data_IF_015143738548
#
_entry.id   IF_015143738548
#
_cell.length_a   1.000
_cell.length_b   1.000
_cell.length_c   1.000
_cell.angle_alpha   90.00
_cell.angle_beta   90.00
_cell.angle_gamma   90.00
#
_symmetry.space_group_name_H-M   'P 1'
#
loop_
_entity.id
_entity.type
_entity.pdbx_description
1 polymer ?
#
# COMPACT_ATOMS: atom_id res chain seq x y z
N UNK A 1 -62.67 53.31 -35.36
CA UNK A 1 -61.15 52.12 -35.84
C UNK A 1 -59.87 52.80 -36.11
N UNK A 2 -58.93 52.19 -35.34
CA UNK A 2 -58.18 51.05 -34.83
C UNK A 2 -57.43 51.26 -33.69
N UNK A 3 -57.05 50.14 -32.87
CA UNK A 3 -56.56 50.00 -31.73
C UNK A 3 -54.89 49.83 -31.82
N UNK A 4 -54.16 50.35 -31.31
CA UNK A 4 -52.53 50.05 -31.13
C UNK A 4 -52.35 48.65 -30.75
N UNK A 5 -51.45 48.21 -30.74
CA UNK A 5 -51.04 46.80 -30.21
C UNK A 5 -49.75 47.13 -29.37
N UNK A 6 -50.36 46.36 -27.82
CA UNK A 6 -49.45 46.53 -26.70
C UNK A 6 -48.82 45.19 -26.62
N UNK A 7 -47.32 45.37 -26.90
CA UNK A 7 -46.26 44.13 -26.45
C UNK A 7 -46.10 44.25 -24.84
N UNK A 8 -45.97 42.85 -24.42
CA UNK A 8 -46.02 42.64 -23.43
C UNK A 8 -44.87 41.63 -23.20
N UNK A 9 -43.90 41.96 -22.38
CA UNK A 9 -42.72 40.45 -22.02
C UNK A 9 -43.44 39.69 -21.48
N UNK A 10 -43.39 38.41 -22.29
CA UNK A 10 -43.57 36.85 -21.89
C UNK A 10 -42.20 36.65 -20.41
N UNK A 11 -42.75 36.47 -19.40
CA UNK A 11 -41.86 36.06 -18.81
C UNK A 11 -42.37 34.42 -18.67
N UNK A 12 -41.20 33.83 -19.36
CA UNK A 12 -41.20 32.66 -19.17
C UNK A 12 -40.45 31.70 -18.08
N UNK A 13 -41.49 31.55 -16.86
CA UNK A 13 -40.76 31.10 -15.34
C UNK A 13 -40.45 29.49 -15.93
N UNK A 14 -39.14 29.23 -15.84
CA UNK A 14 -38.51 27.65 -16.23
C UNK A 14 -38.93 27.13 -14.33
N UNK A 15 -39.92 26.66 -14.19
CA UNK A 15 -39.92 25.79 -13.02
C UNK A 15 -39.17 24.86 -13.25
N UNK A 16 -37.77 24.47 -13.02
CA UNK A 16 -37.12 23.55 -12.65
C UNK A 16 -37.75 22.65 -11.50
N UNK A 17 -38.28 21.22 -11.23
CA UNK A 17 -38.45 20.70 -11.22
C UNK A 17 -37.16 20.25 -10.34
N UNK A 18 -36.58 20.26 -9.21
CA UNK A 18 -35.58 19.30 -8.46
C UNK A 18 -35.98 18.22 -8.28
N UNK A 19 -35.96 17.21 -8.72
CA UNK A 19 -36.03 15.86 -8.25
C UNK A 19 -35.47 15.94 -7.38
N UNK A 20 -35.64 15.39 -5.90
CA UNK A 20 -34.82 15.49 -4.81
C UNK A 20 -34.09 13.82 -5.01
N UNK A 21 -33.05 13.67 -5.85
CA UNK A 21 -32.69 12.23 -6.08
C UNK A 21 -31.91 12.04 -4.42
N UNK A 22 -32.26 10.99 -3.56
CA UNK A 22 -31.79 10.44 -2.57
C UNK A 22 -30.37 9.32 -2.79
N UNK A 23 -29.34 10.52 -2.13
CA UNK A 23 -28.05 9.83 -2.42
C UNK A 23 -27.94 8.40 -2.51
N UNK A 24 -27.21 7.44 -3.49
CA UNK A 24 -26.93 5.95 -3.55
C UNK A 24 -26.29 5.34 -2.52
N UNK A 25 -26.89 4.16 -2.02
CA UNK A 25 -26.29 3.76 -0.66
C UNK A 25 -25.86 2.23 -1.25
N UNK A 26 -24.80 1.56 -0.43
CA UNK A 26 -24.24 0.23 -0.98
C UNK A 26 -24.87 -0.87 0.89
N UNK A 27 -25.18 -1.46 0.76
CA UNK A 27 -25.43 -1.86 2.07
C UNK A 27 -24.14 -3.40 2.18
N UNK A 28 -23.90 -3.33 2.86
CA UNK A 28 -22.29 -3.85 3.19
C UNK A 28 -22.86 -5.70 3.61
N UNK A 29 -21.98 -6.35 2.33
CA UNK A 29 -22.40 -7.52 2.38
C UNK A 29 -21.28 -8.15 3.07
N UNK A 30 -21.22 -10.13 3.78
CA UNK A 30 -20.58 -10.71 4.26
C UNK A 30 -19.04 -10.55 3.41
N UNK A 31 -18.38 -10.16 4.17
CA UNK A 31 -16.86 -10.55 3.51
C UNK A 31 -16.52 -9.24 2.38
N UNK A 32 -16.63 -7.89 2.73
CA UNK A 32 -16.85 -7.28 1.64
C UNK A 32 -16.07 -6.02 2.63
N UNK A 33 -15.01 -5.30 2.31
CA UNK A 33 -14.29 -4.20 3.05
C UNK A 33 -14.02 -2.91 2.52
N UNK A 34 -14.15 -2.21 2.89
CA UNK A 34 -14.60 -0.16 2.86
C UNK A 34 -13.92 -0.12 1.03
N UNK A 35 -12.44 -0.31 1.29
CA UNK A 35 -11.97 -0.18 -0.06
C UNK A 35 -12.44 -1.21 -1.11
N UNK A 36 -13.05 -2.34 -1.37
CA UNK A 36 -13.59 -3.07 -1.97
C UNK A 36 -14.67 -2.39 -2.62
N UNK A 37 -15.96 -1.46 -1.79
CA UNK A 37 -16.98 -1.36 -2.41
C UNK A 37 -16.44 -0.04 -2.33
N UNK A 38 -15.07 0.89 -2.36
CA UNK A 38 -15.19 2.61 -3.24
C UNK A 38 -14.72 1.92 -4.35
N UNK A 39 -13.65 0.68 -4.50
CA UNK A 39 -13.29 0.59 -6.05
C UNK A 39 -14.63 -0.13 -6.49
N UNK A 40 -15.57 -0.93 -6.20
CA UNK A 40 -16.62 -1.17 -7.47
C UNK A 40 -17.87 -0.05 -7.28
N UNK A 41 -17.62 0.72 -6.56
CA UNK A 41 -18.35 2.10 -7.44
C UNK A 41 -17.75 3.19 -7.62
N UNK A 42 -16.23 2.80 -8.05
CA UNK A 42 -15.53 3.71 -8.81
C UNK A 42 -15.68 5.40 -8.17
N UNK A 43 -15.15 5.08 -6.66
CA UNK A 43 -15.54 5.99 -5.62
C UNK A 43 -13.85 5.98 -5.28
N UNK A 44 -13.43 7.24 -4.82
CA UNK A 44 -11.93 7.29 -3.68
C UNK A 44 -12.14 6.37 -2.25
N UNK A 45 -11.31 5.98 -1.45
CA UNK A 45 -12.03 5.44 -0.33
C UNK A 45 -11.98 6.46 0.57
N UNK A 46 -11.37 7.72 -0.06
CA UNK A 46 -11.34 9.26 1.11
C UNK A 46 -12.85 9.75 0.69
N UNK A 47 -12.96 10.16 -0.42
CA UNK A 47 -14.57 10.13 -0.79
C UNK A 47 -15.87 9.53 -0.38
N UNK A 48 -15.14 8.30 -0.15
CA UNK A 48 -16.48 7.07 0.57
C UNK A 48 -16.60 7.26 1.84
N UNK A 49 -15.03 7.47 2.53
CA UNK A 49 -15.08 7.96 4.06
C UNK A 49 -15.64 9.09 4.34
N UNK A 50 -15.68 10.54 3.88
CA UNK A 50 -16.36 11.68 4.11
C UNK A 50 -17.50 11.74 3.83
N UNK A 51 -18.26 10.35 3.56
CA UNK A 51 -19.39 10.22 2.99
C UNK A 51 -19.93 9.64 3.81
N UNK A 52 -19.41 9.08 4.64
CA UNK A 52 -19.69 7.87 5.61
C UNK A 52 -19.01 8.49 6.84
N UNK A 53 -19.38 9.47 7.45
CA UNK A 53 -17.81 9.67 8.83
C UNK A 53 -18.25 8.91 9.96
N UNK A 54 -19.75 8.59 10.11
CA UNK A 54 -19.82 7.59 11.32
C UNK A 54 -19.38 5.84 11.23
N UNK A 55 -18.79 5.89 9.65
CA UNK A 55 -18.32 4.65 9.95
C UNK A 55 -17.07 4.11 9.47
N UNK A 56 -16.20 3.35 10.47
CA UNK A 56 -14.43 3.29 10.96
C UNK A 56 -14.26 2.01 9.47
N UNK A 57 -13.26 2.58 8.71
CA UNK A 57 -12.98 1.59 7.05
C UNK A 57 -12.72 0.49 7.39
N UNK A 58 -11.99 0.50 8.91
CA UNK A 58 -11.60 -1.32 9.13
C UNK A 58 -12.23 -1.75 9.79
N UNK A 59 -13.91 -1.34 10.78
CA UNK A 59 -14.52 -1.99 10.99
C UNK A 59 -16.10 -1.71 10.69
N UNK A 60 -15.54 -2.70 9.08
CA UNK A 60 -17.05 -2.78 8.60
C UNK A 60 -17.92 -4.24 8.69
N UNK A 61 -18.78 -4.08 9.46
CA UNK A 61 -19.76 -5.31 9.97
C UNK A 61 -20.45 -5.54 8.73
N UNK A 62 -21.69 -6.61 8.16
CA UNK A 62 -22.15 -7.39 7.15
C UNK A 62 -23.72 -6.49 7.59
N UNK A 63 -23.90 -5.51 6.37
CA UNK A 63 -25.60 -5.17 7.03
C UNK A 63 -25.28 -3.64 7.43
N UNK A 64 -23.98 -2.95 7.36
CA UNK A 64 -23.74 -1.42 7.51
C UNK A 64 -24.08 -1.00 6.33
N UNK A 65 -24.75 0.08 6.22
CA UNK A 65 -25.04 0.92 4.92
C UNK A 65 -24.24 2.24 4.47
N UNK A 66 -23.67 2.11 3.44
CA UNK A 66 -22.64 3.49 3.39
C UNK A 66 -23.92 4.24 2.01
N UNK A 67 -23.33 5.44 2.43
CA UNK A 67 -23.12 6.28 1.78
C UNK A 67 -22.74 6.66 0.28
N UNK A 68 -22.73 6.66 -0.71
CA UNK A 68 -22.00 6.36 -1.91
C UNK A 68 -21.43 7.44 -2.08
N UNK A 69 -20.70 8.68 -2.51
CA UNK A 69 -20.68 9.94 -2.77
C UNK A 69 -20.99 10.22 -4.46
N UNK A 70 -21.93 11.19 -4.55
CA UNK A 70 -21.83 11.06 -6.22
C UNK A 70 -20.67 11.36 -6.67
N UNK A 71 -21.33 10.62 -7.74
CA UNK A 71 -19.50 11.16 -8.65
C UNK A 71 -19.94 11.77 -9.81
N UNK A 72 -19.39 13.02 -9.51
CA UNK A 72 -18.47 13.89 -9.51
C UNK A 72 -17.50 14.09 -10.23
N UNK A 73 -17.34 13.43 -11.38
CA UNK A 73 -15.67 13.01 -12.17
C UNK A 73 -14.81 14.07 -11.94
N UNK A 74 -13.47 13.78 -10.80
CA UNK A 74 -12.75 14.55 -10.47
C UNK A 74 -12.02 14.65 -11.89
N UNK A 75 -12.29 14.94 -12.73
CA UNK A 75 -10.94 15.11 -14.15
C UNK A 75 -10.13 16.47 -12.90
N UNK A 76 -8.83 16.30 -13.44
CA UNK A 76 -7.90 17.11 -13.17
C UNK A 76 -7.98 17.61 -14.57
N UNK A 77 -8.33 19.12 -14.70
CA UNK A 77 -8.16 20.06 -15.49
C UNK A 77 -7.43 20.86 -15.40
N UNK A 78 -5.94 20.59 -16.10
CA UNK A 78 -4.89 21.78 -16.19
C UNK A 78 -5.64 22.78 -16.90
N UNK A 79 -5.69 24.37 -16.57
CA UNK A 79 -5.56 25.31 -17.13
C UNK A 79 -4.73 26.19 -16.07
N UNK A 80 -3.73 26.87 -16.63
CA UNK A 80 -2.90 27.93 -15.68
C UNK A 80 -3.68 28.99 -15.35
N UNK A 81 -3.54 29.89 -14.29
CA UNK A 81 -3.80 30.92 -13.66
C UNK A 81 -2.63 31.49 -12.65
N UNK A 82 -1.93 32.86 -12.81
CA UNK A 82 -0.59 33.25 -12.29
C UNK A 82 -0.60 33.89 -11.19
N UNK A 83 0.33 33.49 -10.77
CA UNK A 83 0.80 32.41 -9.31
C UNK A 83 1.16 34.28 -8.51
N UNK A 84 0.76 34.33 -7.44
CA UNK A 84 0.87 34.76 -6.13
C UNK A 84 1.86 34.30 -5.27
N UNK A 85 3.39 34.47 -4.47
CA UNK A 85 3.54 33.32 -3.63
C UNK A 85 2.77 33.57 -2.40
N UNK A 86 2.20 32.83 -2.07
CA UNK A 86 1.26 32.42 -1.24
C UNK A 86 2.00 31.04 0.14
N UNK A 87 2.19 31.97 1.00
CA UNK A 87 3.45 31.62 2.20
C UNK A 87 3.06 30.27 2.30
N UNK A 88 3.96 29.33 2.36
CA UNK A 88 4.05 27.56 2.05
C UNK A 88 2.98 27.10 3.73
N UNK A 89 2.02 26.72 3.25
CA UNK A 89 0.68 26.33 4.72
C UNK A 89 1.46 25.33 5.00
N UNK A 90 1.50 25.84 6.76
CA UNK A 90 2.07 24.28 7.65
C UNK A 90 1.72 24.38 9.04
N UNK A 91 1.57 23.47 9.51
CA UNK A 91 1.09 23.10 11.11
C UNK A 91 1.60 22.21 12.06
N UNK A 92 2.05 22.79 13.40
CA UNK A 92 3.23 22.43 14.50
C UNK A 92 2.31 20.75 14.81
N UNK A 93 3.01 20.08 15.00
CA UNK A 93 2.65 18.89 15.68
C UNK A 93 2.34 18.69 17.02
N UNK A 94 0.79 18.59 17.39
CA UNK A 94 0.61 18.75 19.12
C UNK A 94 0.69 16.73 19.88
N UNK A 95 0.40 16.95 20.91
CA UNK A 95 0.55 15.23 21.77
C UNK A 95 -1.57 15.33 21.00
N UNK A 96 -1.24 13.66 20.67
CA UNK A 96 -2.30 12.77 20.38
C UNK A 96 -2.30 13.28 18.57
N UNK A 97 -1.83 14.12 18.09
CA UNK A 97 -1.90 14.01 16.42
C UNK A 97 -1.14 12.81 15.69
N UNK A 98 -1.45 12.60 14.75
CA UNK A 98 -1.50 11.19 13.65
C UNK A 98 -1.43 11.96 12.06
N UNK A 99 -0.55 11.47 11.43
CA UNK A 99 -0.53 11.87 9.98
C UNK A 99 -2.26 11.43 9.47
N UNK A 100 -2.95 10.58 9.58
CA UNK A 100 -3.83 10.59 9.61
C UNK A 100 -5.06 11.84 9.68
N UNK A 101 -5.18 11.90 11.17
CA UNK A 101 -5.96 13.07 11.78
C UNK A 101 -5.02 14.96 10.89
N UNK A 102 -4.38 14.93 10.74
CA UNK A 102 -4.01 16.05 9.99
C UNK A 102 -4.79 16.03 8.23
N UNK A 103 -3.84 15.02 7.93
CA UNK A 103 -4.66 14.70 6.33
C UNK A 103 -5.51 14.96 6.20
N UNK A 104 -7.16 14.31 7.23
CA UNK A 104 -8.41 14.91 7.54
C UNK A 104 -8.59 16.20 7.59
N UNK A 105 -7.68 16.77 8.46
CA UNK A 105 -7.99 18.07 8.73
C UNK A 105 -7.90 19.12 7.64
N UNK A 106 -7.10 18.54 6.93
CA UNK A 106 -6.48 19.84 5.76
C UNK A 106 -7.01 19.34 4.65
N UNK A 107 -7.31 18.31 4.41
CA UNK A 107 -7.86 17.38 2.91
C UNK A 107 -6.56 17.28 1.61
N UNK A 108 -5.58 17.08 2.87
CA UNK A 108 -4.39 16.81 1.81
C UNK A 108 -4.00 15.34 2.04
N UNK A 109 -3.23 14.35 0.77
CA UNK A 109 -3.33 12.85 0.60
C UNK A 109 -2.25 12.40 1.43
N UNK A 110 -2.99 11.06 2.25
CA UNK A 110 -1.11 10.75 2.94
C UNK A 110 0.13 10.82 2.26
N UNK A 111 -0.18 9.98 1.18
CA UNK A 111 1.35 10.26 0.31
C UNK A 111 1.59 11.96 -0.07
N UNK A 112 0.98 12.99 -0.45
CA UNK A 112 1.09 13.96 -0.39
C UNK A 112 2.16 14.42 0.49
N UNK A 113 1.21 14.40 1.92
CA UNK A 113 1.72 15.29 3.20
C UNK A 113 2.93 14.14 3.79
N UNK A 114 3.43 12.93 3.24
CA UNK A 114 4.38 12.38 3.44
C UNK A 114 5.60 12.62 2.03
N UNK A 115 5.13 12.84 1.38
CA UNK A 115 6.18 13.76 -0.27
C UNK A 115 6.65 15.05 0.24
N UNK A 116 6.07 15.60 0.75
CA UNK A 116 6.49 16.93 1.26
C UNK A 116 7.05 17.21 2.59
N UNK A 117 6.97 16.18 3.24
CA UNK A 117 7.83 16.45 4.20
C UNK A 117 8.98 15.34 4.48
N UNK A 118 9.51 14.69 3.59
CA UNK A 118 9.72 13.65 3.31
C UNK A 118 9.74 12.72 4.89
N UNK A 119 9.01 12.27 5.39
CA UNK A 119 8.44 11.28 5.80
C UNK A 119 8.93 10.28 5.63
N UNK A 120 9.67 9.08 6.56
CA UNK A 120 9.82 7.78 6.09
C UNK A 120 9.64 6.55 7.21
N UNK A 121 8.20 6.83 7.26
CA UNK A 121 7.97 6.06 8.54
C UNK A 121 8.24 6.26 10.14
N UNK A 122 8.95 7.41 10.09
CA UNK A 122 9.33 7.58 11.82
C UNK A 122 7.99 8.43 12.27
N UNK A 123 7.63 7.93 13.67
CA UNK A 123 6.73 8.33 14.41
C UNK A 123 6.88 10.09 14.28
N UNK A 124 5.74 10.60 14.21
CA UNK A 124 5.37 12.04 14.57
C UNK A 124 5.62 12.75 16.01
N UNK A 125 6.60 13.66 15.65
CA UNK A 125 7.41 14.25 17.07
C UNK A 125 6.78 15.49 17.86
N UNK A 126 6.19 15.41 19.14
CA UNK A 126 5.38 16.80 19.27
C UNK A 126 6.34 17.56 18.73
N UNK A 127 6.07 18.72 18.08
CA UNK A 127 6.43 20.48 18.65
C UNK A 127 7.24 20.20 16.74
N UNK A 128 6.98 19.29 16.21
CA UNK A 128 7.73 19.09 14.75
C UNK A 128 6.88 19.82 13.77
N UNK A 129 7.45 20.77 12.73
CA UNK A 129 6.27 21.30 11.49
C UNK A 129 6.17 20.52 10.61
N UNK A 130 5.14 20.60 10.02
CA UNK A 130 4.42 19.74 9.56
C UNK A 130 4.14 20.42 7.95
N UNK A 131 4.57 20.32 6.24
CA UNK A 131 4.68 21.20 5.17
C UNK A 131 3.25 20.75 4.87
N UNK A 132 1.68 21.45 4.23
CA UNK A 132 0.27 20.95 4.25
C UNK A 132 0.29 21.34 2.73
N UNK A 133 1.53 21.95 1.63
CA UNK A 133 1.43 22.15 0.32
C UNK A 133 2.86 21.60 -0.45
N UNK A 134 2.81 21.48 -1.61
CA UNK A 134 3.98 21.35 -2.08
C UNK A 134 5.19 22.25 -1.77
N UNK A 135 6.73 21.66 -1.57
CA UNK A 135 7.53 23.03 -1.40
C UNK A 135 7.37 23.58 -2.95
N UNK A 136 7.92 24.52 -3.06
CA UNK A 136 8.01 25.98 -4.11
C UNK A 136 9.73 25.40 -4.25
N UNK A 137 9.50 24.72 -5.52
CA UNK A 137 10.96 24.31 -5.95
C UNK A 137 11.31 24.86 -7.32
N UNK A 138 12.27 26.10 -7.07
CA UNK A 138 13.15 26.56 -8.29
C UNK A 138 13.79 25.02 -8.82
N UNK A 139 13.57 25.28 -10.16
CA UNK A 139 14.01 23.69 -10.76
C UNK A 139 15.52 23.73 -10.66
N UNK A 140 15.60 22.25 -10.17
CA UNK A 140 17.34 21.92 -10.15
C UNK A 140 17.86 21.60 -11.90
N UNK A 141 19.14 22.07 -11.82
CA UNK A 141 20.20 22.16 -13.02
C UNK A 141 19.97 20.13 -13.32
N UNK A 142 20.35 20.24 -14.96
CA UNK A 142 21.24 19.42 -15.69
C UNK A 142 20.95 17.81 -14.87
N UNK A 143 21.10 16.54 -15.51
CA UNK A 143 21.19 15.56 -15.88
C UNK A 143 22.71 15.18 -15.44
N UNK A 144 23.19 14.17 -14.57
CA UNK A 144 24.70 14.36 -14.74
C UNK A 144 24.32 12.37 -15.85
N UNK A 145 25.14 12.75 -16.75
CA UNK A 145 25.61 11.86 -17.28
C UNK A 145 26.31 10.51 -16.84
N UNK A 146 25.51 9.35 -17.28
CA UNK A 146 26.22 7.94 -16.65
C UNK A 146 27.53 7.82 -16.67
N UNK A 147 27.87 7.14 -15.46
CA UNK A 147 29.48 7.24 -15.40
C UNK A 147 29.55 5.30 -15.38
N UNK A 148 30.42 4.59 -16.19
CA UNK A 148 30.22 3.25 -16.26
C UNK A 148 30.59 2.84 -15.47
N UNK A 149 29.95 1.47 -15.32
CA UNK A 149 30.32 0.24 -14.04
C UNK A 149 31.58 0.17 -13.32
N UNK A 150 31.85 0.54 -12.51
CA UNK A 150 33.36 -0.22 -11.41
C UNK A 150 31.89 -0.86 -10.26
N UNK A 151 32.95 -2.09 -10.26
CA UNK A 151 31.93 -2.86 -9.29
C UNK A 151 31.88 -2.61 -8.16
N UNK A 152 30.48 -2.64 -7.78
CA UNK A 152 29.76 -1.91 -6.67
C UNK A 152 30.75 -2.50 -5.25
N UNK A 153 31.17 -1.70 -4.22
CA UNK A 153 31.29 -1.76 -3.04
C UNK A 153 30.02 -2.43 -2.31
N UNK A 154 30.34 -3.19 -1.09
CA UNK A 154 29.07 -4.20 -1.14
C UNK A 154 27.73 -3.18 -0.70
N UNK A 155 26.76 -3.76 -1.26
CA UNK A 155 25.51 -2.99 -0.78
C UNK A 155 25.56 -2.74 0.68
N UNK A 156 25.12 -1.38 1.42
CA UNK A 156 24.94 -1.17 2.98
C UNK A 156 23.49 -1.89 3.15
N UNK A 157 23.61 -2.90 4.08
CA UNK A 157 22.59 -3.85 4.60
C UNK A 157 21.42 -2.51 4.92
N UNK A 158 20.98 -1.61 4.76
CA UNK A 158 19.81 -1.23 5.34
C UNK A 158 18.58 -1.32 5.30
N UNK A 159 18.18 -2.53 4.78
CA UNK A 159 16.57 -2.88 5.28
C UNK A 159 16.42 -4.51 6.01
N UNK A 160 17.67 -4.61 6.08
CA UNK A 160 18.41 -6.12 7.00
C UNK A 160 18.31 -5.47 8.14
N UNK A 161 19.17 -4.62 8.12
CA UNK A 161 20.40 -4.10 9.64
C UNK A 161 18.83 -4.21 10.78
N UNK A 162 17.96 -3.33 10.83
CA UNK A 162 16.76 -3.48 11.85
C UNK A 162 16.06 -5.00 12.40
N UNK A 163 15.89 -5.98 11.73
CA UNK A 163 15.69 -6.79 12.14
C UNK A 163 16.62 -8.40 12.14
N UNK A 164 17.99 -7.69 11.50
CA UNK A 164 19.03 -8.74 11.43
C UNK A 164 18.88 -9.52 13.07
N UNK A 165 19.31 -9.41 13.92
CA UNK A 165 19.27 -10.50 15.29
C UNK A 165 18.50 -11.19 15.03
N UNK A 166 16.74 -10.94 14.66
CA UNK A 166 16.26 -12.14 14.48
C UNK A 166 16.32 -13.15 13.59
N UNK A 167 17.08 -12.62 12.32
CA UNK A 167 17.71 -13.92 11.35
C UNK A 167 18.45 -13.99 11.35
N UNK A 168 19.64 -13.47 12.20
CA UNK A 168 20.79 -14.27 12.44
C UNK A 168 20.72 -15.08 14.44
N UNK A 169 19.92 -15.28 14.51
CA UNK A 169 19.51 -15.92 15.98
C UNK A 169 17.96 -16.45 16.43
N UNK A 170 17.71 -17.39 15.26
CA UNK A 170 16.64 -18.07 15.41
C UNK A 170 16.75 -19.08 16.38
N UNK A 171 15.73 -19.29 17.21
CA UNK A 171 15.60 -20.35 18.16
C UNK A 171 15.69 -21.64 17.45
N UNK A 172 17.40 -22.57 18.09
CA UNK A 172 18.01 -24.04 17.32
C UNK A 172 18.61 -23.49 16.22
N UNK A 173 18.63 -24.69 15.91
CA UNK A 173 19.48 -24.91 14.38
C UNK A 173 18.72 -24.33 13.14
N UNK A 174 19.75 -23.78 12.64
CA UNK A 174 19.30 -22.57 11.35
C UNK A 174 18.52 -24.22 10.43
N UNK A 175 17.29 -24.49 9.80
CA UNK A 175 17.07 -25.72 9.06
C UNK A 175 17.89 -25.10 7.38
N UNK A 176 18.12 -26.27 6.87
CA UNK A 176 18.58 -26.05 5.09
C UNK A 176 17.56 -26.24 4.44
N UNK A 177 17.07 -24.49 3.95
CA UNK A 177 16.27 -24.53 3.06
C UNK A 177 16.81 -24.48 1.44
N UNK A 178 15.29 -24.30 0.52
CA UNK A 178 16.05 -25.33 -0.44
C UNK A 178 15.53 -23.98 -1.67
N UNK A 179 14.27 -23.37 -1.67
CA UNK A 179 13.67 -22.31 -1.78
C UNK A 179 13.28 -20.83 -0.93
N UNK A 180 13.64 -19.78 -1.97
CA UNK A 180 12.85 -18.73 -1.54
C UNK A 180 11.35 -18.88 -2.25
N UNK A 181 10.07 -18.59 -2.14
CA UNK A 181 9.02 -18.22 -2.45
C UNK A 181 8.64 -16.53 -2.43
N UNK A 182 8.23 -16.21 -3.39
CA UNK A 182 7.82 -14.96 -3.26
C UNK A 182 5.99 -15.18 -3.41
N UNK A 183 5.68 -13.70 -2.66
CA UNK A 183 4.13 -13.65 -2.89
C UNK A 183 3.69 -12.67 -2.62
N UNK A 184 2.28 -11.85 -3.08
CA UNK A 184 1.98 -10.48 -2.56
C UNK A 184 0.77 -10.78 -1.67
N UNK A 185 0.17 -9.95 -0.80
CA UNK A 185 -0.93 -10.35 -0.25
C UNK A 185 -2.40 -10.51 -0.82
N UNK A 186 -2.61 -9.72 -1.87
CA UNK A 186 -3.20 -9.72 -2.23
C UNK A 186 -4.58 -8.36 -2.10
N UNK A 187 -3.81 -7.76 -0.71
CA UNK A 187 -4.68 -6.44 -0.18
C UNK A 187 -3.68 -5.31 -0.13
N UNK A 188 -4.52 -4.15 -0.01
CA UNK A 188 -4.13 -2.82 0.05
C UNK A 188 -3.28 -2.42 0.85
N UNK A 189 -3.16 -3.35 1.80
CA UNK A 189 -2.69 -3.28 3.76
C UNK A 189 -2.53 -4.30 4.12
N UNK A 190 -1.58 -4.37 4.97
CA UNK A 190 -1.66 -5.48 6.07
C UNK A 190 0.34 -5.58 6.86
N UNK A 191 0.25 -6.09 7.68
CA UNK A 191 1.58 -6.32 8.45
C UNK A 191 1.95 -7.99 8.95
N UNK A 192 2.38 -7.97 9.69
CA UNK A 192 2.85 -9.91 10.09
C UNK A 192 2.09 -10.02 11.18
N UNK A 193 1.78 -8.93 11.65
CA UNK A 193 0.49 -9.17 13.22
C UNK A 193 -0.38 -9.40 12.52
N UNK A 194 -0.79 -8.30 11.37
CA UNK A 194 -2.35 -8.52 10.83
C UNK A 194 -2.46 -10.52 10.08
N UNK A 195 -1.49 -10.47 9.14
CA UNK A 195 -1.61 -11.44 8.54
C UNK A 195 -1.55 -13.04 9.99
N UNK A 196 -0.60 -12.84 10.59
CA UNK A 196 -0.60 -13.87 12.12
C UNK A 196 -2.08 -14.19 12.45
N UNK A 197 -2.62 -13.27 12.67
CA UNK A 197 -4.21 -13.40 13.13
C UNK A 197 -5.35 -13.95 12.38
N UNK A 198 -5.04 -13.48 11.36
CA UNK A 198 -6.11 -14.18 9.79
C UNK A 198 -5.64 -15.41 9.76
N UNK A 199 -4.50 -15.68 9.78
CA UNK A 199 -4.10 -17.21 9.23
C UNK A 199 -4.55 -18.41 10.38
N UNK A 200 -4.57 -17.33 11.75
CA UNK A 200 -5.44 -17.98 13.10
C UNK A 200 -6.28 -18.24 12.89
N UNK A 201 -7.05 -17.45 12.43
CA UNK A 201 -8.75 -17.71 12.57
C UNK A 201 -8.98 -18.74 11.80
N UNK A 202 -8.30 -18.93 10.51
CA UNK A 202 -8.19 -19.72 9.66
C UNK A 202 -7.80 -20.95 9.79
N UNK A 203 -7.58 -21.68 11.17
CA UNK A 203 -6.93 -22.61 11.68
C UNK A 203 -5.60 -22.93 11.71
N UNK A 204 -5.05 -21.88 10.91
CA UNK A 204 -3.42 -22.39 10.74
C UNK A 204 -3.04 -21.55 12.27
N UNK A 205 -2.83 -23.08 13.02
CA UNK A 205 -2.47 -22.72 14.34
C UNK A 205 -0.85 -22.25 14.46
N UNK A 206 0.08 -22.32 13.60
CA UNK A 206 1.38 -21.83 13.73
C UNK A 206 1.81 -20.37 13.20
N UNK A 207 0.03 -19.71 13.01
CA UNK A 207 0.28 -18.13 12.83
C UNK A 207 -0.01 -17.57 11.46
N UNK A 208 0.84 -16.76 10.81
CA UNK A 208 1.64 -16.44 9.52
C UNK A 208 1.63 -17.06 8.53
N UNK A 209 1.30 -17.70 7.09
CA UNK A 209 2.01 -18.36 6.59
C UNK A 209 3.37 -18.41 5.82
N UNK A 210 3.85 -17.09 5.83
CA UNK A 210 5.07 -16.56 5.01
C UNK A 210 5.86 -16.69 6.48
N UNK A 211 7.31 -17.11 6.22
CA UNK A 211 8.65 -16.43 6.60
C UNK A 211 8.56 -14.67 6.95
N UNK A 212 8.68 -13.96 6.11
CA UNK A 212 8.94 -12.78 6.18
C UNK A 212 7.78 -11.47 5.30
N UNK A 213 6.82 -10.53 5.66
CA UNK A 213 6.68 -9.61 5.24
C UNK A 213 7.15 -8.28 4.93
N UNK A 214 6.77 -8.11 3.79
CA UNK A 214 7.83 -6.27 3.36
C UNK A 214 6.59 -6.05 3.30
N UNK A 215 6.13 -4.66 4.32
CA UNK A 215 5.52 -3.34 4.11
C UNK A 215 5.44 -2.54 2.92
N UNK A 216 4.30 -1.94 2.21
CA UNK A 216 4.72 -0.99 1.64
C UNK A 216 4.07 0.78 2.10
N UNK A 217 4.03 0.57 3.12
CA UNK A 217 3.73 2.09 3.91
C UNK A 217 2.55 1.86 4.63
N UNK A 218 1.64 1.37 4.85
CA UNK A 218 0.07 1.34 5.18
C UNK A 218 -0.05 1.21 6.48
N UNK A 219 0.70 -0.62 6.88
CA UNK A 219 0.60 -0.91 8.13
C UNK A 219 1.73 -1.17 8.98
N UNK A 220 2.68 -1.11 8.21
CA UNK A 220 4.27 -1.11 8.13
C UNK A 220 5.09 -0.12 6.97
N UNK A 221 6.49 0.23 7.64
CA UNK A 221 7.24 1.15 6.69
C UNK A 221 7.32 0.73 5.90
N UNK A 222 7.50 1.26 4.41
CA UNK A 222 7.67 0.99 2.86
C UNK A 222 8.86 0.38 3.08
N UNK A 223 9.09 -0.92 2.55
CA UNK A 223 10.11 -1.75 2.53
C UNK A 223 10.74 -2.26 4.07
N UNK A 224 9.48 -1.76 4.93
CA UNK A 224 10.04 -2.65 6.21
C UNK A 224 10.21 -3.93 6.47
N UNK A 225 10.68 -5.02 6.68
CA UNK A 225 11.09 -6.70 6.36
C UNK A 225 10.76 -6.64 7.71
N UNK A 226 9.56 -7.12 8.26
CA UNK A 226 8.99 -7.72 9.71
C UNK A 226 9.41 -9.52 9.47
N UNK A 227 10.15 -10.21 10.66
CA UNK A 227 10.23 -11.82 11.12
C UNK A 227 9.09 -12.06 11.29
N UNK A 228 8.18 -13.62 10.75
CA UNK A 228 7.85 -13.87 11.23
C UNK A 228 7.91 -15.12 12.14
N UNK A 229 6.73 -15.95 12.91
CA UNK A 229 6.65 -16.68 14.61
C UNK A 229 7.68 -18.07 13.59
N UNK A 230 7.59 -18.45 11.87
CA UNK A 230 7.96 -19.27 11.83
C UNK A 230 9.23 -19.53 11.23
N UNK A 231 9.96 -18.37 11.01
CA UNK A 231 11.48 -17.88 10.93
C UNK A 231 12.22 -18.36 11.72
N UNK A 232 11.33 -17.22 13.27
CA UNK A 232 12.06 -17.36 14.27
C UNK A 232 11.98 -18.94 14.97
N UNK A 233 11.01 -19.37 14.71
CA UNK A 233 10.79 -21.13 15.59
C UNK A 233 11.54 -21.98 14.19
N UNK A 234 12.17 -21.82 13.27
CA UNK A 234 12.27 -22.36 12.62
C UNK A 234 11.68 -23.80 11.93
N UNK A 235 10.21 -23.59 11.57
CA UNK A 235 9.39 -24.47 10.98
C UNK A 235 8.71 -24.01 10.03
N UNK A 236 8.27 -25.12 9.17
CA UNK A 236 7.95 -25.22 8.11
C UNK A 236 6.90 -23.82 7.77
N UNK A 237 6.99 -23.49 6.65
CA UNK A 237 5.80 -22.73 5.58
C UNK A 237 4.00 -23.47 5.81
N UNK A 238 3.40 -22.16 5.46
CA UNK A 238 2.19 -22.49 5.07
C UNK A 238 1.69 -21.97 3.94
N UNK A 239 3.03 -21.61 2.87
CA UNK A 239 2.24 -20.60 1.97
C UNK A 239 2.06 -21.26 0.62
N UNK A 240 2.41 -22.41 0.07
CA UNK A 240 2.23 -23.16 -1.18
C UNK A 240 1.45 -24.59 -1.19
N UNK A 241 0.61 -25.20 -1.78
CA UNK A 241 -0.22 -25.76 -1.74
C UNK A 241 0.29 -27.44 -1.72
N UNK A 242 1.29 -27.42 -1.09
CA UNK A 242 2.12 -28.78 -0.99
C UNK A 242 2.90 -28.87 0.49
N UNK A 243 2.73 -29.68 1.29
CA UNK A 243 3.62 -30.01 2.42
C UNK A 243 5.08 -30.01 2.01
N UNK A 244 5.33 -31.00 1.77
CA UNK A 244 6.71 -31.44 1.03
C UNK A 244 7.70 -30.18 0.62
N UNK A 245 6.87 -29.19 -0.06
CA UNK A 245 7.28 -27.95 -0.37
C UNK A 245 7.80 -26.80 0.70
N UNK A 246 6.78 -26.51 1.41
CA UNK A 246 6.59 -25.58 2.10
C UNK A 246 7.41 -26.23 3.71
N UNK A 247 7.84 -27.58 3.89
CA UNK A 247 9.16 -28.08 4.59
C UNK A 247 10.82 -27.42 3.89
N UNK A 248 10.26 -27.09 2.96
CA UNK A 248 11.53 -26.81 2.21
C UNK A 248 12.04 -25.14 1.87
N UNK A 249 10.65 -24.41 1.62
CA UNK A 249 10.58 -23.33 1.02
C UNK A 249 10.57 -22.31 2.39
N UNK A 250 11.24 -21.29 2.33
CA UNK A 250 10.93 -19.54 2.78
C UNK A 250 10.54 -19.28 2.18
N UNK A 251 8.85 -18.72 2.56
CA UNK A 251 7.81 -17.78 2.38
C UNK A 251 8.07 -16.21 2.31
N UNK A 252 8.29 -15.24 1.27
CA UNK A 252 8.13 -13.42 1.54
C UNK A 252 6.89 -13.22 1.02
N UNK A 253 6.23 -12.55 1.80
CA UNK A 253 4.70 -11.37 1.23
C UNK A 253 5.16 -10.21 1.24
N UNK A 254 4.87 -9.86 -0.28
CA UNK A 254 5.09 -8.26 -0.13
C UNK A 254 3.51 -7.62 -0.31
N UNK A 255 2.93 -6.22 0.68
CA UNK A 255 1.94 -5.76 1.17
C UNK A 255 1.80 -5.68 -0.39
N UNK A 256 0.30 -5.63 -0.58
CA UNK A 256 -0.36 -5.17 -1.83
C UNK A 256 -0.82 -6.12 -2.92
N UNK A 257 -1.67 -5.48 -3.75
CA UNK A 257 -2.21 -6.47 -4.92
C UNK A 257 -1.49 -6.08 -5.84
N UNK A 258 -0.36 -6.77 -6.54
CA UNK A 258 0.15 -6.88 -7.65
C UNK A 258 -0.23 -6.88 -9.01
N UNK A 259 -1.58 -7.89 -8.61
CA UNK A 259 -2.52 -7.71 -10.54
C UNK A 259 -2.81 -6.62 -11.13
N UNK A 260 -2.68 -5.52 -10.13
CA UNK A 260 -3.25 -4.01 -10.13
C UNK A 260 -2.38 -2.67 -10.54
N UNK A 261 -1.24 -3.13 -9.45
CA UNK A 261 -0.14 -2.45 -9.75
C UNK A 261 1.48 -3.20 -9.38
N UNK A 262 2.45 -2.42 -9.84
CA UNK A 262 4.01 -2.91 -9.41
C UNK A 262 4.35 -2.62 -7.87
N UNK A 263 4.91 -3.69 -7.42
CA UNK A 263 5.34 -3.14 -6.01
C UNK A 263 6.28 -1.88 -6.04
N UNK A 264 6.34 -1.54 -4.74
CA UNK A 264 6.86 0.13 -4.79
C UNK A 264 8.55 -0.33 -4.71
N UNK A 265 9.87 0.80 -5.38
CA UNK A 265 11.06 0.55 -5.11
C UNK A 265 11.46 0.11 -4.14
N UNK A 266 10.85 0.69 -2.83
CA UNK A 266 11.78 0.44 -1.68
C UNK A 266 11.37 -1.12 -1.48
N UNK A 267 10.08 -1.57 -1.57
CA UNK A 267 9.90 -3.16 -1.29
C UNK A 267 10.49 -4.24 -2.04
N UNK A 268 10.81 -3.44 -3.57
CA UNK A 268 11.87 -4.34 -4.59
C UNK A 268 13.30 -4.13 -3.65
N UNK A 269 14.16 -3.41 -3.30
CA UNK A 269 14.98 -3.31 -2.84
C UNK A 269 15.40 -3.89 -1.81
N UNK A 270 14.11 -3.98 -0.81
CA UNK A 270 13.96 -4.82 0.78
C UNK A 270 14.04 -6.13 -0.17
N UNK A 271 13.33 -6.61 -0.68
CA UNK A 271 13.26 -7.94 -0.99
C UNK A 271 14.35 -8.87 -1.52
N UNK A 272 15.26 -7.60 -2.35
CA UNK A 272 16.37 -8.32 -3.23
C UNK A 272 17.53 -8.47 -2.38
N UNK A 273 17.65 -7.32 -1.42
CA UNK A 273 18.71 -7.40 0.22
C UNK A 273 18.32 -8.77 1.18
N UNK A 274 17.09 -8.70 1.22
CA UNK A 274 16.84 -9.72 2.35
C UNK A 274 17.13 -11.00 1.37
N UNK A 275 16.84 -11.12 -0.01
CA UNK A 275 16.77 -12.84 -0.60
C UNK A 275 18.61 -13.16 -0.45
N UNK A 276 19.53 -11.94 -1.17
CA UNK A 276 20.69 -12.29 -1.04
C UNK A 276 21.35 -12.63 0.85
N UNK A 277 20.79 -11.86 2.00
CA UNK A 277 21.57 -12.11 3.07
C UNK A 277 20.59 -13.48 3.02
N UNK A 278 19.71 -14.12 3.24
CA UNK A 278 19.57 -15.25 3.21
C UNK A 278 20.01 -16.28 2.71
N UNK A 279 20.35 -16.08 1.40
CA UNK A 279 22.01 -17.09 0.67
C UNK A 279 22.91 -17.05 1.46
N UNK A 280 23.30 -15.89 2.09
CA UNK A 280 24.95 -15.77 2.58
C UNK A 280 24.72 -16.61 3.82
N UNK A 281 23.11 -16.49 4.71
CA UNK A 281 23.07 -17.06 6.04
C UNK A 281 23.13 -18.43 5.87
N UNK A 282 22.40 -19.04 4.83
CA UNK A 282 22.51 -20.30 4.48
C UNK A 282 23.82 -21.26 4.00
N UNK A 283 24.89 -19.77 4.02
CA UNK A 283 25.73 -20.85 2.54
C UNK A 283 25.79 -21.47 1.74
N UNK A 284 24.38 -21.72 1.58
CA UNK A 284 23.73 -22.37 0.59
C UNK A 284 23.36 -21.72 -1.41
N UNK A 285 24.79 -21.57 -2.45
CA UNK A 285 24.23 -21.31 -3.59
C UNK A 285 23.44 -22.07 -4.12
N UNK A 286 22.70 -22.93 -3.72
CA UNK A 286 21.23 -23.85 -3.74
C UNK A 286 20.10 -23.33 -3.84
N UNK A 287 20.05 -21.92 -2.76
CA UNK A 287 18.54 -21.30 -2.54
C UNK A 287 18.03 -20.74 -3.69
N UNK A 288 17.09 -21.87 -4.03
CA UNK A 288 16.31 -20.76 -5.60
C UNK A 288 15.15 -20.01 -5.51
N UNK A 289 15.60 -18.55 -5.94
CA UNK A 289 14.28 -17.69 -5.75
C UNK A 289 13.58 -18.33 -7.09
N UNK A 290 12.45 -18.23 -6.43
CA UNK A 290 10.96 -18.48 -6.90
C UNK A 290 9.53 -17.61 -6.85
N UNK A 291 8.73 -17.27 -7.84
CA UNK A 291 7.63 -16.89 -7.46
C UNK A 291 6.24 -17.81 -7.23
N UNK A 292 5.33 -17.57 -6.48
CA UNK A 292 4.26 -18.47 -6.36
C UNK A 292 4.07 -19.60 -7.50
N UNK A 293 3.93 -18.75 -8.14
CA UNK A 293 2.92 -19.55 -9.84
C UNK A 293 3.81 -19.80 -10.25
N UNK A 294 4.97 -20.17 -9.95
CA UNK A 294 6.43 -20.84 -10.35
C UNK A 294 7.10 -22.23 -10.10
N UNK A 295 6.38 -22.62 -9.06
CA UNK A 295 6.52 -23.67 -8.21
C UNK A 295 5.25 -24.13 -7.53
N UNK A 296 4.25 -23.74 -7.09
CA UNK A 296 2.57 -23.98 -6.73
C UNK A 296 2.44 -25.15 -7.62
N UNK A 297 2.08 -26.66 -6.77
CA UNK A 297 1.42 -27.58 -7.32
C UNK A 297 -0.04 -27.09 -8.16
N UNK A 298 -0.78 -26.42 -7.51
CA UNK A 298 -2.21 -26.00 -8.31
C UNK A 298 -1.87 -24.44 -8.67
N UNK A 299 -2.76 -24.01 -9.78
CA UNK A 299 -2.04 -22.93 -10.58
C UNK A 299 -2.54 -21.56 -9.77
N UNK A 300 -1.81 -21.07 -10.06
CA UNK A 300 -2.27 -19.24 -9.10
C UNK A 300 -1.63 -17.88 -9.82
N UNK A 301 -2.05 -16.88 -9.72
CA UNK A 301 -1.85 -15.68 -10.34
C UNK A 301 -0.57 -15.22 -9.23
N UNK A 302 -0.73 -15.26 -7.96
CA UNK A 302 -0.10 -14.56 -6.73
C UNK A 302 1.78 -15.14 -7.62
N UNK A 303 2.50 -13.88 -7.35
CA UNK A 303 2.50 -12.54 -6.86
C UNK A 303 1.63 -11.52 -7.56
N UNK A 304 1.00 -12.11 -8.51
CA UNK A 304 -0.05 -11.06 -9.14
C UNK A 304 0.91 -10.64 -10.70
N UNK A 305 -0.03 -9.96 -11.92
CA UNK A 305 0.75 -10.69 -13.25
C UNK A 305 1.62 -8.95 -13.46
N UNK A 306 1.40 -7.94 -12.76
CA UNK A 306 2.19 -6.85 -12.85
C UNK A 306 3.98 -6.82 -12.00
N UNK A 307 3.76 -8.13 -11.13
CA UNK A 307 4.87 -8.59 -10.31
C UNK A 307 6.07 -8.38 -11.40
N UNK A 308 7.40 -7.64 -11.08
CA UNK A 308 9.24 -8.07 -12.15
C UNK A 308 9.42 -9.18 -12.37
N UNK A 309 8.58 -9.92 -12.35
CA UNK A 309 9.58 -11.81 -12.49
C UNK A 309 10.57 -11.46 -13.12
N UNK A 310 10.77 -11.46 -14.15
CA UNK A 310 11.64 -11.08 -15.02
C UNK A 310 12.77 -10.45 -14.89
N UNK A 311 12.62 -9.23 -14.32
CA UNK A 311 13.70 -8.66 -14.14
C UNK A 311 14.21 -9.25 -12.46
N UNK A 312 13.60 -10.10 -11.69
CA UNK A 312 13.71 -9.86 -10.63
C UNK A 312 14.60 -11.33 -10.58
N UNK A 313 14.22 -12.09 -11.51
CA UNK A 313 15.24 -13.73 -11.87
C UNK A 313 16.62 -13.04 -12.27
N UNK A 314 16.62 -11.86 -13.11
CA UNK A 314 18.16 -11.46 -13.91
C UNK A 314 18.79 -10.63 -12.79
N UNK A 315 18.29 -10.43 -11.77
CA UNK A 315 19.18 -9.97 -10.43
C UNK A 315 19.16 -11.22 -9.27
N UNK A 316 18.49 -11.74 -9.22
CA UNK A 316 18.62 -13.10 -8.37
C UNK A 316 18.81 -14.78 -9.03
N UNK A 317 18.75 -15.35 -9.87
CA UNK A 317 19.28 -16.32 -10.79
C UNK A 317 20.70 -16.35 -10.22
#
# INVERSE_FOLDING_TARGET
MRVSPIVAPILLLLATTISNYAAPTHTVQKGETFYQIAKQHAVSPDALAQANPNIQPTRLHPGDILRLPSATVSTPASSPVPSTPTRPLSVKIQKGDTLSKISRQHGVSLKDLRRWNRLNGSPLQIGQTLRLSAPLTAAPLAKPTAPALTLPTPPKISFVAPVRKQIDSPRGRLRRWEYIVVHHSGTGGGNARIFDAYHKERGMENGMAYHFVIGNGSDSGDGQIEVGSRWTRQIQGGHVASDSLNEIAIGICLVGDFSHHQPDPRQKAALIELVRFLRQLQSSPRLKFRLHREINTKPTECPGKLFPSAKLHEILD
#
